data_IF_546569840347
#
_entry.id   IF_546569840347
#
_cell.length_a   1.000
_cell.length_b   1.000
_cell.length_c   1.000
_cell.angle_alpha   90.00
_cell.angle_beta   90.00
_cell.angle_gamma   90.00
#
_symmetry.space_group_name_H-M   'P 1'
#
loop_
_entity.id
_entity.type
_entity.pdbx_description
1 polymer ?
#
# COMPACT_ATOMS: atom_id res chain seq x y z
N UNK A 1 -15.84 45.00 8.08
CA UNK A 1 -15.79 44.22 8.18
C UNK A 1 -15.64 43.15 6.94
N UNK A 2 -14.38 43.19 6.16
CA UNK A 2 -13.95 42.32 4.88
C UNK A 2 -13.86 41.04 5.46
N UNK A 3 -14.98 40.19 4.26
CA UNK A 3 -15.02 39.15 4.31
C UNK A 3 -13.44 37.77 3.72
N UNK A 4 -13.16 37.24 4.55
CA UNK A 4 -12.13 36.47 4.58
C UNK A 4 -12.32 36.16 2.99
N UNK A 5 -11.04 36.08 1.89
CA UNK A 5 -10.41 35.62 0.34
C UNK A 5 -11.59 34.47 0.34
N UNK A 6 -12.20 33.97 -0.72
CA UNK A 6 -12.75 32.28 -0.92
C UNK A 6 -11.34 31.99 -0.82
N UNK A 7 -11.38 30.92 -0.11
CA UNK A 7 -10.51 29.39 0.27
C UNK A 7 -10.25 29.04 -1.22
N UNK A 8 -9.23 28.72 -1.57
CA UNK A 8 -9.21 28.34 -3.23
C UNK A 8 -9.48 26.89 -2.61
N UNK A 9 -10.67 26.13 -3.74
CA UNK A 9 -11.28 24.83 -2.90
C UNK A 9 -10.33 23.86 -3.37
N UNK A 10 -9.91 23.21 -1.95
CA UNK A 10 -8.45 22.20 -1.63
C UNK A 10 -8.70 20.79 -2.53
N UNK A 11 -8.29 20.25 -3.22
CA UNK A 11 -8.42 19.15 -4.34
C UNK A 11 -7.95 17.78 -3.16
N UNK A 12 -8.04 18.23 -2.00
CA UNK A 12 -8.00 17.35 -0.38
C UNK A 12 -9.21 16.72 -0.75
N UNK A 13 -9.43 15.20 0.10
CA UNK A 13 -10.88 14.80 0.28
C UNK A 13 -10.38 13.78 1.48
N UNK A 14 -10.32 14.86 2.23
CA UNK A 14 -10.76 13.62 3.73
C UNK A 14 -11.57 12.88 3.91
N UNK A 15 -11.90 11.73 4.13
CA UNK A 15 -12.63 10.85 4.42
C UNK A 15 -11.74 10.27 6.04
N UNK A 16 -11.04 9.11 5.56
CA UNK A 16 -10.62 8.48 6.56
C UNK A 16 -9.79 9.22 7.71
N UNK A 17 -9.34 10.19 7.09
CA UNK A 17 -8.03 10.88 7.90
C UNK A 17 -9.34 12.25 8.61
N UNK A 18 -10.22 12.30 8.23
CA UNK A 18 -11.35 13.41 8.44
C UNK A 18 -11.20 13.96 9.86
N UNK A 19 -10.88 13.35 10.94
CA UNK A 19 -10.55 13.60 12.42
C UNK A 19 -9.69 12.85 13.19
N UNK A 20 -8.07 12.58 12.26
CA UNK A 20 -7.20 12.43 12.90
C UNK A 20 -5.89 13.27 13.75
N UNK A 21 -6.88 14.33 13.53
CA UNK A 21 -6.31 15.73 14.89
C UNK A 21 -7.53 15.89 16.17
N UNK A 22 -8.55 14.62 16.05
CA UNK A 22 -9.02 14.36 17.38
C UNK A 22 -8.13 13.83 18.43
N UNK A 23 -7.69 14.52 19.75
CA UNK A 23 -6.34 14.04 20.63
C UNK A 23 -7.00 12.60 21.15
N UNK A 24 -8.25 12.16 20.76
CA UNK A 24 -8.48 10.37 21.56
C UNK A 24 -9.43 10.10 20.09
N UNK A 25 -8.76 10.35 18.95
CA UNK A 25 -9.59 9.85 17.72
C UNK A 25 -9.52 8.37 17.33
N UNK A 26 -8.99 7.26 18.24
CA UNK A 26 -8.66 6.09 18.20
C UNK A 26 -9.63 5.63 18.67
N UNK A 27 -10.18 6.14 19.61
CA UNK A 27 -11.18 5.53 20.59
C UNK A 27 -12.62 5.25 20.06
N UNK A 28 -13.29 4.26 20.67
CA UNK A 28 -15.14 3.86 20.27
C UNK A 28 -15.80 5.15 20.14
N UNK A 29 -15.50 5.57 21.31
CA UNK A 29 -16.51 7.06 22.02
C UNK A 29 -16.32 8.23 20.27
N UNK A 30 -15.11 8.72 20.37
CA UNK A 30 -14.84 9.51 19.23
C UNK A 30 -15.09 9.05 17.52
N UNK A 31 -15.12 7.84 17.39
CA UNK A 31 -15.21 7.42 15.87
C UNK A 31 -16.89 7.46 16.17
N UNK A 32 -17.80 6.93 17.05
CA UNK A 32 -19.34 7.18 16.59
C UNK A 32 -19.50 8.75 17.20
N UNK A 33 -19.12 9.25 17.50
CA UNK A 33 -19.04 10.61 17.45
C UNK A 33 -19.22 11.27 16.29
N UNK A 34 -18.46 11.19 14.63
CA UNK A 34 -17.73 11.03 14.08
C UNK A 34 -18.83 10.51 12.59
N UNK A 35 -19.54 9.82 13.54
CA UNK A 35 -20.93 8.63 12.17
C UNK A 35 -20.34 7.32 12.31
N UNK A 36 -19.73 6.55 13.30
CA UNK A 36 -18.57 5.39 12.84
C UNK A 36 -20.15 4.38 13.46
N UNK A 37 -20.08 3.30 12.80
CA UNK A 37 -20.51 2.13 12.55
C UNK A 37 -22.28 2.26 12.07
N UNK A 38 -22.55 3.66 11.93
CA UNK A 38 -23.79 3.39 10.64
C UNK A 38 -23.86 3.36 9.35
N UNK A 39 -22.22 3.29 8.58
CA UNK A 39 -21.91 1.96 7.64
C UNK A 39 -22.45 0.39 7.70
N UNK A 40 -21.91 0.12 9.05
CA UNK A 40 -22.37 -1.23 9.31
C UNK A 40 -23.66 -1.73 9.43
N UNK A 41 -24.37 -0.42 10.22
CA UNK A 41 -26.02 -1.34 10.28
C UNK A 41 -26.67 -1.22 9.04
N UNK A 42 -26.41 -0.23 8.45
CA UNK A 42 -26.98 0.08 7.08
C UNK A 42 -26.56 -1.59 6.33
N UNK A 43 -25.10 -2.16 6.20
CA UNK A 43 -24.66 -3.42 5.64
C UNK A 43 -25.83 -4.31 6.23
N UNK A 44 -25.62 -4.58 7.84
CA UNK A 44 -26.19 -5.55 8.39
C UNK A 44 -27.95 -5.92 7.89
N UNK A 45 -28.35 -4.77 7.54
CA UNK A 45 -30.06 -4.53 7.12
C UNK A 45 -29.95 -5.17 5.48
N UNK A 46 -29.24 -5.55 5.08
CA UNK A 46 -29.16 -5.38 3.41
C UNK A 46 -29.14 -6.88 3.33
N UNK A 47 -29.72 -7.98 1.76
CA UNK A 47 -28.94 -9.35 2.23
C UNK A 47 -27.12 -8.76 1.31
N UNK A 48 -26.78 -9.76 2.25
CA UNK A 48 -24.72 -10.18 2.12
C UNK A 48 -24.23 -10.02 0.01
N UNK A 49 -25.39 -10.22 -0.81
CA UNK A 49 -25.22 -10.38 -1.80
C UNK A 49 -24.99 -8.49 -2.64
N UNK A 50 -26.56 -7.70 -1.62
CA UNK A 50 -26.57 -6.84 -2.25
C UNK A 50 -25.70 -5.63 -1.73
N UNK A 51 -24.80 -6.19 -0.44
CA UNK A 51 -23.30 -5.52 -0.15
C UNK A 51 -22.19 -5.78 -0.96
N UNK A 52 -22.34 -6.70 -1.87
CA UNK A 52 -21.30 -7.27 -2.78
C UNK A 52 -21.68 -6.41 -3.52
N UNK A 53 -22.71 -6.66 -4.19
CA UNK A 53 -22.90 -5.46 -5.59
C UNK A 53 -22.93 -4.22 -5.51
N UNK A 54 -23.39 -3.20 -4.33
CA UNK A 54 -22.99 -1.83 -4.35
C UNK A 54 -21.39 -1.85 -4.08
N UNK A 55 -20.92 -2.86 -3.47
CA UNK A 55 -19.39 -2.56 -3.09
C UNK A 55 -18.83 -2.38 -4.94
N UNK A 56 -18.96 -3.52 -5.45
CA UNK A 56 -18.60 -3.50 -7.24
C UNK A 56 -19.05 -2.63 -7.79
N UNK A 57 -20.63 -2.35 -7.00
CA UNK A 57 -21.24 -0.80 -8.34
C UNK A 57 -20.06 0.67 -8.03
N UNK A 58 -19.65 0.70 -6.83
CA UNK A 58 -18.58 1.61 -5.98
C UNK A 58 -17.66 1.62 -7.40
N UNK A 59 -16.82 1.42 -7.57
CA UNK A 59 -15.84 0.81 -8.26
C UNK A 59 -14.45 0.90 -7.36
N UNK A 60 -14.73 0.41 -6.10
CA UNK A 60 -13.68 0.27 -5.64
C UNK A 60 -12.95 -0.33 -6.01
N UNK A 61 -11.21 -0.41 -5.76
CA UNK A 61 -9.97 -1.29 -6.75
C UNK A 61 -9.32 -1.62 -5.06
N UNK A 62 -8.91 -2.34 -5.49
CA UNK A 62 -7.61 -2.71 -4.52
C UNK A 62 -6.62 -1.99 -3.64
N UNK A 63 -6.18 -1.13 -2.48
CA UNK A 63 -5.41 -0.35 -2.51
C UNK A 63 -3.87 -0.69 -1.86
N UNK A 64 -3.57 -1.90 -2.08
CA UNK A 64 -2.20 -2.85 -1.91
C UNK A 64 -1.43 -2.94 -2.89
N UNK A 65 -1.80 -2.41 -4.23
CA UNK A 65 -1.05 -2.59 -5.30
C UNK A 65 -1.41 -3.14 -6.52
N UNK A 66 -2.08 -4.02 -6.30
CA UNK A 66 -2.60 -4.78 -7.30
C UNK A 66 -3.79 -4.20 -8.44
N UNK A 67 -4.44 -3.36 -7.36
CA UNK A 67 -5.44 -2.58 -8.18
C UNK A 67 -7.15 -3.26 -8.52
N UNK A 68 -7.06 -4.20 -8.63
CA UNK A 68 -8.51 -5.66 -8.33
C UNK A 68 -9.60 -4.91 -7.91
N UNK A 69 -10.24 -5.18 -8.84
CA UNK A 69 -12.15 -4.96 -7.91
C UNK A 69 -12.09 -5.89 -6.75
N UNK A 70 -12.40 -4.46 -6.23
CA UNK A 70 -12.66 -5.39 -4.29
C UNK A 70 -14.08 -5.88 -3.90
N UNK A 71 -15.10 -5.50 -5.45
CA UNK A 71 -16.45 -6.49 -5.11
C UNK A 71 -16.56 -7.60 -6.38
N UNK A 72 -16.02 -7.56 -7.27
CA UNK A 72 -15.72 -8.68 -7.86
C UNK A 72 -14.64 -9.75 -6.93
N UNK A 73 -13.62 -9.16 -6.57
CA UNK A 73 -12.78 -10.18 -5.42
C UNK A 73 -13.81 -11.06 -4.37
N UNK A 74 -14.72 -10.57 -3.84
CA UNK A 74 -15.61 -10.56 -2.80
C UNK A 74 -17.05 -12.15 -3.59
N UNK A 75 -17.41 -11.99 -5.02
CA UNK A 75 -18.28 -12.43 -5.53
C UNK A 75 -17.29 -13.98 -5.64
N UNK A 76 -15.79 -13.68 -5.73
CA UNK A 76 -15.17 -15.44 -6.02
C UNK A 76 -15.49 -16.13 -5.01
N UNK A 77 -15.98 -15.60 -3.80
CA UNK A 77 -15.84 -16.55 -3.00
C UNK A 77 -17.83 -17.16 -2.65
N UNK A 78 -17.44 -18.85 -2.62
CA UNK A 78 -18.34 -19.84 -2.71
C UNK A 78 -19.61 -18.92 -1.54
N UNK A 79 -20.66 -18.68 -2.51
CA UNK A 79 -21.84 -18.34 -1.33
C UNK A 79 -22.72 -19.04 -0.73
N UNK A 80 -22.81 -20.27 -1.96
CA UNK A 80 -23.95 -21.17 -1.72
C UNK A 80 -23.49 -22.73 -0.60
N UNK A 81 -22.12 -22.72 0.36
CA UNK A 81 -22.01 -23.93 0.89
C UNK A 81 -22.73 -23.95 2.12
N UNK A 82 -23.70 -24.53 2.23
CA UNK A 82 -24.86 -24.90 3.12
C UNK A 82 -24.82 -26.39 3.32
N UNK A 83 -24.73 -27.30 4.88
CA UNK A 83 -24.56 -28.30 5.51
C UNK A 83 -23.12 -28.57 6.03
N UNK A 84 -22.86 -30.33 6.48
CA UNK A 84 -22.05 -30.20 6.97
C UNK A 84 -20.56 -30.12 6.44
N UNK A 85 -20.73 -30.42 5.18
CA UNK A 85 -19.40 -30.25 4.66
C UNK A 85 -19.25 -29.11 4.06
N UNK A 86 -19.52 -27.91 4.53
CA UNK A 86 -19.30 -26.43 4.17
C UNK A 86 -18.02 -26.27 4.49
N UNK A 87 -17.37 -25.53 4.05
CA UNK A 87 -16.21 -25.10 4.93
C UNK A 87 -16.45 -23.38 5.66
N UNK A 88 -15.69 -23.19 6.66
CA UNK A 88 -15.47 -21.79 6.64
C UNK A 88 -14.83 -20.92 5.80
N UNK A 89 -15.80 -19.39 5.88
CA UNK A 89 -14.82 -18.63 5.17
C UNK A 89 -14.50 -17.54 5.94
N UNK A 90 -13.52 -16.95 5.68
CA UNK A 90 -12.37 -16.01 6.06
C UNK A 90 -12.05 -14.40 5.63
N UNK A 91 -11.83 -13.68 6.69
CA UNK A 91 -11.03 -12.50 6.14
C UNK A 91 -9.61 -12.72 6.26
N UNK A 92 -8.88 -11.96 5.63
CA UNK A 92 -7.56 -11.66 5.82
C UNK A 92 -7.19 -10.66 5.97
N UNK A 93 -7.73 -9.37 6.66
CA UNK A 93 -6.75 -7.80 6.41
C UNK A 93 -5.33 -8.05 6.14
N UNK A 94 -4.71 -7.37 5.13
CA UNK A 94 -3.48 -7.68 5.05
C UNK A 94 -2.60 -5.98 5.46
N UNK A 95 -2.09 -5.99 7.00
CA UNK A 95 -1.79 -5.32 7.45
C UNK A 95 -0.13 -5.46 7.34
N UNK A 96 0.52 -6.21 6.57
CA UNK A 96 2.24 -5.86 6.33
C UNK A 96 2.54 -5.20 5.18
N UNK A 97 2.64 -3.82 6.05
CA UNK A 97 2.58 -2.95 4.91
C UNK A 97 4.43 -2.68 5.58
N UNK A 98 5.41 -3.07 4.36
CA UNK A 98 6.91 -3.30 4.05
C UNK A 98 7.27 -2.77 2.90
N UNK A 99 6.52 -2.14 1.94
CA UNK A 99 7.30 -1.98 0.69
C UNK A 99 7.89 -0.65 0.86
N UNK A 100 8.90 -0.63 0.77
CA UNK A 100 9.50 0.98 0.89
C UNK A 100 8.91 2.40 0.30
N UNK A 101 8.69 3.18 1.57
CA UNK A 101 8.11 4.25 1.43
C UNK A 101 6.77 4.28 1.44
N UNK A 102 6.17 3.21 2.24
CA UNK A 102 4.94 3.01 2.11
C UNK A 102 3.91 3.26 3.60
N UNK A 103 3.50 4.13 3.90
CA UNK A 103 3.36 4.44 5.21
C UNK A 103 2.03 4.60 5.31
N UNK A 104 0.74 4.45 4.52
CA UNK A 104 -0.08 4.76 4.66
C UNK A 104 -1.33 4.16 5.91
N UNK A 105 -1.26 2.75 5.86
CA UNK A 105 -1.92 1.97 6.77
C UNK A 105 -1.55 1.71 8.54
N UNK A 106 -0.39 2.06 8.71
CA UNK A 106 0.15 1.89 9.88
C UNK A 106 -0.23 3.21 10.53
N UNK A 107 -0.49 4.99 10.10
CA UNK A 107 -0.94 6.15 10.89
C UNK A 107 -2.03 5.80 10.90
N UNK A 108 -2.98 4.96 9.66
CA UNK A 108 -4.48 4.61 9.89
C UNK A 108 -4.92 4.02 10.97
N UNK A 109 -4.19 2.59 11.46
CA UNK A 109 -4.92 2.20 12.28
C UNK A 109 -4.40 2.42 13.58
N UNK A 110 -3.39 3.47 13.26
CA UNK A 110 -2.67 4.32 14.50
C UNK A 110 -3.85 4.86 15.24
N UNK A 111 -4.43 6.27 14.70
CA UNK A 111 -5.41 7.12 14.70
C UNK A 111 -6.65 6.58 14.78
N UNK A 112 -7.28 5.50 13.51
CA UNK A 112 -8.65 5.75 13.74
C UNK A 112 -9.12 4.03 13.55
N UNK A 113 -8.66 3.16 14.16
CA UNK A 113 -8.76 1.83 14.15
C UNK A 113 -10.16 0.95 14.37
N UNK A 114 -11.12 1.72 14.81
CA UNK A 114 -12.90 1.07 14.26
C UNK A 114 -12.90 1.52 13.35
N UNK A 115 -12.40 2.76 12.00
CA UNK A 115 -13.01 2.38 10.99
C UNK A 115 -12.34 1.08 9.92
N UNK A 116 -11.51 0.47 10.41
CA UNK A 116 -11.59 -0.71 9.61
C UNK A 116 -11.84 -2.04 10.47
N UNK A 117 -12.28 -2.21 11.59
CA UNK A 117 -12.89 -2.92 12.56
C UNK A 117 -14.98 -2.64 12.06
N UNK A 118 -15.01 -1.97 11.50
CA UNK A 118 -16.55 -1.73 11.00
C UNK A 118 -16.52 -1.96 9.36
N UNK A 119 -15.49 -1.76 8.84
CA UNK A 119 -15.21 -1.91 7.15
C UNK A 119 -14.87 -4.03 7.30
N UNK A 120 -14.32 -4.61 7.86
CA UNK A 120 -14.42 -6.16 8.55
C UNK A 120 -15.47 -6.36 8.78
N UNK A 121 -16.62 -5.89 9.51
CA UNK A 121 -17.57 -6.12 9.97
C UNK A 121 -18.35 -6.47 8.61
N UNK A 122 -18.82 -5.44 7.86
CA UNK A 122 -18.97 -5.17 7.06
C UNK A 122 -18.98 -6.12 5.51
N UNK A 123 -17.56 -6.21 5.67
CA UNK A 123 -16.78 -7.68 4.75
C UNK A 123 -16.83 -8.87 4.95
N UNK A 124 -17.49 -9.15 6.24
CA UNK A 124 -17.36 -10.34 7.14
C UNK A 124 -19.08 -10.92 6.63
N UNK A 125 -19.78 -10.19 7.14
CA UNK A 125 -21.36 -10.42 6.42
C UNK A 125 -21.60 -10.24 5.16
N UNK A 126 -20.86 -9.57 4.11
CA UNK A 126 -21.13 -9.80 2.41
C UNK A 126 -20.25 -10.93 2.28
N UNK A 127 -19.53 -11.70 2.58
CA UNK A 127 -18.29 -12.91 2.80
C UNK A 127 -19.67 -14.21 3.48
N UNK A 128 -20.19 -13.76 4.20
CA UNK A 128 -20.68 -14.86 5.70
C UNK A 128 -19.51 -15.32 6.07
N UNK A 129 -18.39 -15.00 6.35
CA UNK A 129 -17.28 -15.21 6.94
C UNK A 129 -17.68 -14.78 8.69
N UNK A 130 -17.67 -15.80 9.50
CA UNK A 130 -17.69 -15.50 11.03
C UNK A 130 -16.23 -15.38 11.38
N UNK A 131 -14.85 -15.39 11.01
CA UNK A 131 -13.49 -15.12 11.62
C UNK A 131 -12.69 -14.33 10.71
N UNK A 132 -12.41 -13.20 11.32
CA UNK A 132 -11.37 -12.63 10.46
C UNK A 132 -10.26 -12.46 11.00
N UNK A 133 -8.93 -12.25 10.51
CA UNK A 133 -7.68 -11.83 11.14
C UNK A 133 -7.09 -10.74 10.69
N UNK A 134 -6.64 -10.04 10.95
CA UNK A 134 -5.69 -8.67 11.49
C UNK A 134 -4.06 -9.00 10.84
N UNK A 135 -3.88 -9.63 9.69
CA UNK A 135 -1.85 -9.76 9.89
C UNK A 135 -1.07 -8.77 9.38
N UNK A 136 -0.39 -8.07 10.99
CA UNK A 136 -0.03 -7.04 11.30
C UNK A 136 1.46 -7.05 11.16
N UNK A 137 2.34 -6.22 10.32
CA UNK A 137 4.10 -6.71 10.30
C UNK A 137 4.62 -6.18 12.03
N UNK A 138 5.42 -7.24 11.88
CA UNK A 138 6.02 -7.26 13.63
C UNK A 138 6.93 -6.31 14.12
N UNK A 139 7.28 -5.29 13.27
CA UNK A 139 7.88 -3.67 13.86
C UNK A 139 6.96 -2.91 14.45
N UNK A 140 5.72 -2.91 14.71
CA UNK A 140 4.70 -1.85 14.80
C UNK A 140 4.02 -2.00 16.09
N UNK A 141 4.73 -2.53 17.21
CA UNK A 141 4.00 -2.63 18.34
C UNK A 141 3.23 -1.81 18.97
N UNK A 142 3.47 -0.45 18.52
CA UNK A 142 2.24 0.35 18.89
C UNK A 142 0.66 0.50 18.25
N UNK A 143 0.79 -0.30 17.05
CA UNK A 143 -0.07 -0.11 16.11
C UNK A 143 -1.02 -1.42 16.30
N UNK A 144 0.03 -2.90 17.02
CA UNK A 144 -0.61 -3.87 17.59
C UNK A 144 -1.39 -4.38 18.56
N UNK A 145 -0.91 -2.81 19.57
CA UNK A 145 -1.58 -3.14 20.76
C UNK A 145 -2.82 -1.84 20.75
N UNK A 146 -2.42 -1.13 19.51
CA UNK A 146 -4.04 -0.36 19.35
C UNK A 146 -5.07 -0.75 18.48
N UNK A 147 -4.84 -1.51 17.58
CA UNK A 147 -5.61 -2.76 17.22
C UNK A 147 -6.45 -3.98 18.15
N UNK A 148 -5.79 -3.96 19.16
CA UNK A 148 -5.97 -5.29 20.36
C UNK A 148 -6.92 -4.59 21.34
N UNK A 149 -7.01 -3.32 21.60
CA UNK A 149 -7.71 -2.50 22.65
C UNK A 149 -8.48 -2.15 21.41
N UNK A 150 -8.91 -1.98 20.54
CA UNK A 150 -10.22 -1.26 19.35
C UNK A 150 -11.24 -2.72 19.57
N UNK A 151 -10.25 -3.91 19.28
CA UNK A 151 -11.10 -4.84 18.99
C UNK A 151 -11.81 -5.27 20.46
N UNK A 152 -10.47 -5.21 21.69
CA UNK A 152 -10.99 -5.22 22.74
C UNK A 152 -12.86 -4.44 23.26
N UNK A 153 -12.87 -3.02 22.58
CA UNK A 153 -13.65 -2.00 23.13
C UNK A 153 -15.37 -2.58 22.21
N UNK A 154 -15.08 -2.83 20.70
CA UNK A 154 -15.53 -3.64 20.06
C UNK A 154 -16.53 -5.35 20.93
N UNK A 155 -16.05 -5.96 21.28
CA UNK A 155 -15.93 -6.78 22.02
C UNK A 155 -17.16 -6.26 23.17
N UNK A 156 -16.46 -5.33 24.22
CA UNK A 156 -17.08 -4.55 25.26
C UNK A 156 -18.64 -3.92 24.77
N UNK A 157 -18.77 -3.49 23.56
CA UNK A 157 -20.00 -2.94 22.82
C UNK A 157 -20.76 -4.02 22.15
N UNK A 158 -20.13 -4.87 22.39
CA UNK A 158 -21.32 -5.68 21.42
C UNK A 158 -21.68 -5.78 19.68
N UNK A 159 -20.48 -5.00 19.14
CA UNK A 159 -20.69 -4.74 18.24
C UNK A 159 -19.21 -5.94 17.37
N UNK A 160 -18.77 -6.80 17.95
CA UNK A 160 -17.62 -8.16 17.65
C UNK A 160 -18.21 -9.51 18.74
N UNK A 161 -18.35 -10.35 18.56
CA UNK A 161 -18.80 -11.59 19.21
C UNK A 161 -19.98 -12.41 19.09
N UNK A 162 -21.09 -12.26 19.23
CA UNK A 162 -22.15 -13.41 19.26
C UNK A 162 -23.39 -12.30 18.82
N UNK A 163 -24.29 -13.01 17.69
CA UNK A 163 -25.18 -12.13 17.42
C UNK A 163 -25.15 -10.30 17.89
N UNK A 164 -24.63 -9.92 16.93
CA UNK A 164 -23.99 -8.30 16.38
C UNK A 164 -25.26 -7.71 16.14
N UNK A 165 -25.40 -6.60 17.13
CA UNK A 165 -25.91 -5.70 17.16
C UNK A 165 -27.84 -6.63 16.85
N UNK A 166 -28.07 -7.54 17.59
CA UNK A 166 -29.43 -8.19 17.48
C UNK A 166 -29.73 -9.13 16.09
N UNK A 167 -28.29 -9.34 14.88
CA UNK A 167 -28.91 -9.49 13.97
C UNK A 167 -29.15 -11.36 13.56
N UNK A 168 -28.24 -11.95 14.36
CA UNK A 168 -28.19 -13.54 13.94
C UNK A 168 -26.71 -13.48 13.41
N UNK A 169 -25.87 -12.67 13.15
CA UNK A 169 -24.63 -12.58 12.76
C UNK A 169 -23.67 -12.57 13.61
N UNK A 170 -22.68 -13.49 13.58
CA UNK A 170 -21.51 -13.71 14.72
C UNK A 170 -19.84 -12.88 13.97
N UNK A 171 -18.94 -12.49 14.67
CA UNK A 171 -17.87 -12.78 14.26
C UNK A 171 -16.83 -12.58 15.28
N UNK A 172 -15.81 -13.39 14.74
CA UNK A 172 -14.38 -13.11 15.75
C UNK A 172 -13.39 -12.04 15.09
N UNK A 173 -12.27 -11.86 15.76
CA UNK A 173 -11.63 -11.06 14.97
C UNK A 173 -10.23 -10.85 16.08
N UNK A 174 -9.24 -11.40 15.25
CA UNK A 174 -7.70 -11.94 15.62
C UNK A 174 -6.59 -11.21 15.32
N UNK A 175 -6.16 -10.39 15.82
CA UNK A 175 -4.86 -9.66 15.47
C UNK A 175 -3.63 -10.49 15.79
N UNK A 176 -3.17 -10.51 14.73
CA UNK A 176 -1.30 -11.80 15.05
C UNK A 176 -0.57 -10.59 14.18
N UNK A 177 0.43 -10.65 14.96
CA UNK A 177 1.54 -9.88 14.61
C UNK A 177 2.84 -10.70 13.86
N UNK A 178 2.89 -10.56 12.40
CA UNK A 178 3.99 -11.26 12.07
C UNK A 178 5.86 -11.13 12.62
N UNK A 179 6.55 -11.00 11.93
CA UNK A 179 8.06 -11.03 12.43
C UNK A 179 8.97 -10.53 11.57
N UNK A 180 8.67 -9.59 10.81
CA UNK A 180 9.44 -8.68 9.84
C UNK A 180 9.88 -9.06 8.83
N UNK A 181 9.43 -9.73 7.94
CA UNK A 181 9.35 -10.36 6.28
C UNK A 181 8.42 -9.52 5.00
N UNK A 182 8.80 -8.48 4.12
CA UNK A 182 8.44 -7.73 3.07
C UNK A 182 7.17 -9.16 2.33
N UNK A 183 7.94 -10.23 1.86
CA UNK A 183 7.64 -11.10 1.34
C UNK A 183 6.01 -11.63 1.95
N UNK A 184 5.79 -11.62 3.39
CA UNK A 184 4.79 -12.33 4.04
C UNK A 184 3.15 -11.03 3.78
N UNK A 185 3.41 -9.65 3.29
CA UNK A 185 2.66 -8.87 2.25
C UNK A 185 2.47 -9.44 1.24
N UNK A 186 2.91 -10.23 0.16
CA UNK A 186 2.32 -11.01 -0.82
C UNK A 186 1.20 -11.98 -0.27
N UNK A 187 0.15 -11.89 -1.16
CA UNK A 187 -1.76 -12.62 -0.50
C UNK A 187 -1.57 -14.25 -0.38
N UNK A 188 -0.78 -14.84 -0.90
CA UNK A 188 -0.75 -16.33 -0.61
C UNK A 188 0.83 -16.71 0.43
N UNK A 189 1.68 -15.98 0.35
CA UNK A 189 2.48 -16.12 1.78
C UNK A 189 1.87 -15.38 2.99
N UNK A 190 1.18 -14.73 2.79
CA UNK A 190 0.60 -14.00 4.52
C UNK A 190 -0.31 -15.27 4.93
N UNK A 191 -0.77 -15.90 4.11
CA UNK A 191 -1.48 -17.44 4.14
C UNK A 191 -0.57 -18.24 4.94
N UNK A 192 0.11 -18.54 4.29
CA UNK A 192 0.94 -19.23 4.68
C UNK A 192 1.97 -19.39 5.75
N UNK A 193 2.12 -18.07 5.89
CA UNK A 193 2.61 -17.20 7.12
C UNK A 193 1.83 -17.22 8.77
N UNK A 194 0.73 -17.03 8.32
CA UNK A 194 -0.21 -17.09 9.45
C UNK A 194 -0.81 -18.51 9.36
N UNK A 195 -1.14 -19.67 9.09
CA UNK A 195 -0.94 -21.18 8.98
C UNK A 195 0.15 -22.00 10.01
N UNK A 196 1.12 -20.62 10.00
CA UNK A 196 2.97 -21.01 10.68
C UNK A 196 3.48 -21.93 9.81
N UNK A 197 3.37 -21.62 8.38
CA UNK A 197 4.62 -22.38 7.36
C UNK A 197 5.32 -21.26 7.00
N UNK A 198 6.31 -21.23 6.46
CA UNK A 198 7.43 -20.17 6.04
C UNK A 198 6.48 -19.31 5.30
N UNK A 199 6.54 -18.08 5.36
CA UNK A 199 5.70 -17.23 4.09
C UNK A 199 6.30 -17.02 2.58
N UNK A 200 6.06 -18.45 2.23
CA UNK A 200 6.62 -18.59 0.82
C UNK A 200 5.36 -18.76 -0.10
N UNK A 201 5.02 -17.85 -1.15
CA UNK A 201 3.72 -18.10 -2.32
C UNK A 201 3.03 -19.16 -2.23
N UNK A 202 1.85 -19.43 -2.58
CA UNK A 202 1.22 -20.36 -3.37
C UNK A 202 1.02 -20.89 -4.31
N UNK A 203 0.97 -21.88 -5.36
CA UNK A 203 0.90 -21.98 -6.25
C UNK A 203 -0.46 -21.44 -6.70
N UNK A 204 -0.96 -20.77 -7.78
CA UNK A 204 -2.02 -20.05 -8.56
C UNK A 204 -2.41 -21.02 -9.96
N UNK A 205 -3.41 -21.62 -9.89
CA UNK A 205 -4.73 -22.02 -8.86
C UNK A 205 -4.26 -23.25 -7.95
N UNK A 206 -5.10 -23.77 -7.11
CA UNK A 206 -6.33 -22.74 -6.70
C UNK A 206 -5.83 -21.57 -6.03
N UNK A 207 -6.86 -20.69 -6.14
CA UNK A 207 -7.17 -19.28 -5.92
C UNK A 207 -7.36 -19.32 -4.47
N UNK A 208 -7.17 -18.30 -3.66
CA UNK A 208 -7.63 -18.40 -2.33
C UNK A 208 -9.13 -18.40 -2.02
N UNK A 209 -10.06 -17.93 -2.87
CA UNK A 209 -11.56 -17.39 -3.08
C UNK A 209 -12.07 -18.66 -2.72
N UNK A 210 -11.62 -19.63 -3.11
CA UNK A 210 -11.62 -20.55 -3.54
C UNK A 210 -11.23 -22.05 -2.07
N UNK A 211 -9.55 -22.26 -2.06
CA UNK A 211 -8.78 -22.44 -0.85
C UNK A 211 -7.58 -21.77 -0.57
N UNK A 212 -8.07 -20.85 0.70
CA UNK A 212 -6.92 -20.02 0.83
C UNK A 212 -6.46 -20.81 2.29
N UNK A 213 -6.82 -19.79 3.48
CA UNK A 213 -6.62 -20.13 4.77
C UNK A 213 -7.59 -21.12 5.36
N UNK A 214 -6.72 -22.64 5.85
CA UNK A 214 -7.31 -23.39 6.22
C UNK A 214 -7.64 -24.10 5.24
N UNK A 215 -7.03 -24.51 3.80
CA UNK A 215 -7.62 -25.11 2.73
C UNK A 215 -9.45 -24.39 2.74
N UNK A 216 -9.68 -23.18 3.21
CA UNK A 216 -10.52 -22.59 3.37
C UNK A 216 -11.33 -21.57 2.26
N UNK A 217 -12.36 -20.93 1.83
CA UNK A 217 -12.44 -20.13 0.54
C UNK A 217 -12.04 -18.66 1.89
N UNK A 218 -11.06 -17.84 1.12
CA UNK A 218 -10.76 -17.21 2.06
C UNK A 218 -10.09 -15.36 0.90
N UNK A 219 -10.90 -14.47 1.39
CA UNK A 219 -10.70 -13.26 1.10
C UNK A 219 -9.49 -12.52 1.47
N UNK A 220 -8.70 -11.88 0.82
CA UNK A 220 -7.29 -11.16 1.47
C UNK A 220 -7.54 -9.59 0.88
N UNK A 221 -7.65 -8.54 2.12
CA UNK A 221 -7.74 -7.31 1.34
C UNK A 221 -7.11 -6.52 1.90
N UNK A 222 -6.28 -5.46 1.69
CA UNK A 222 -5.36 -4.47 2.24
C UNK A 222 -6.73 -3.27 3.11
N UNK A 223 -5.62 -2.95 4.30
CA UNK A 223 -6.58 -2.33 5.35
C UNK A 223 -6.96 -1.07 4.73
N UNK A 224 -6.54 -0.25 3.53
CA UNK A 224 -7.17 0.86 3.29
C UNK A 224 -8.52 0.01 2.42
N UNK A 225 -8.30 -1.10 1.54
CA UNK A 225 -9.72 -1.00 0.82
C UNK A 225 -10.75 -1.41 2.04
N UNK A 226 -10.18 -2.20 3.00
CA UNK A 226 -11.54 -2.49 4.48
C UNK A 226 -12.25 -1.27 4.72
N UNK A 227 -10.90 -0.30 5.21
CA UNK A 227 -11.72 0.78 5.60
C UNK A 227 -12.42 1.47 5.22
N UNK A 228 -12.25 1.95 3.66
CA UNK A 228 -13.05 2.92 2.90
C UNK A 228 -14.42 2.30 2.39
N UNK A 229 -14.72 0.93 3.01
CA UNK A 229 -15.87 0.19 2.67
C UNK A 229 -17.12 1.19 3.68
N UNK A 230 -16.78 1.28 4.79
CA UNK A 230 -17.90 2.24 5.60
C UNK A 230 -18.72 3.17 5.28
N UNK A 231 -17.96 4.16 4.49
CA UNK A 231 -18.38 5.22 4.04
C UNK A 231 -18.57 4.91 2.93
N UNK A 232 -18.52 4.50 1.40
CA UNK A 232 -19.39 3.54 0.63
C UNK A 232 -21.03 3.23 1.10
N UNK A 233 -20.81 2.55 1.79
CA UNK A 233 -22.34 1.74 2.65
C UNK A 233 -23.37 3.05 2.95
N UNK A 234 -22.07 4.14 4.40
CA UNK A 234 -23.19 5.03 4.21
C UNK A 234 -23.68 6.39 3.40
N UNK A 235 -22.74 6.06 1.76
CA UNK A 235 -22.99 7.36 1.30
C UNK A 235 -23.34 6.58 0.00
N UNK A 236 -23.50 5.27 -0.37
CA UNK A 236 -23.91 5.16 -2.03
C UNK A 236 -22.81 5.07 -2.52
N UNK A 237 -22.63 4.01 -3.75
CA UNK A 237 -21.84 3.90 -4.82
C UNK A 237 -21.67 5.25 -5.58
N UNK A 238 -22.65 5.81 -5.88
CA UNK A 238 -22.35 7.11 -6.63
C UNK A 238 -22.02 8.32 -5.99
N UNK A 239 -21.71 8.45 -4.50
CA UNK A 239 -21.20 9.48 -3.76
C UNK A 239 -19.22 9.11 -4.21
N UNK A 240 -19.22 7.39 -3.73
CA UNK A 240 -17.90 7.15 -4.36
C UNK A 240 -17.25 7.38 -5.68
N UNK A 241 -18.02 7.11 -6.41
CA UNK A 241 -17.91 7.40 -7.79
C UNK A 241 -17.73 8.96 -8.53
N UNK A 242 -18.40 9.52 -7.75
CA UNK A 242 -17.90 11.58 -8.20
C UNK A 242 -16.86 11.81 -7.71
N UNK A 243 -16.10 10.82 -6.80
CA UNK A 243 -14.55 11.34 -6.70
C UNK A 243 -14.04 10.38 -7.61
N UNK A 244 -12.40 10.55 -7.71
CA UNK A 244 -11.64 9.78 -8.91
C UNK A 244 -11.89 10.05 -10.18
N UNK A 245 -11.29 9.44 -11.58
CA UNK A 245 -11.55 9.48 -12.61
C UNK A 245 -12.57 8.34 -13.26
N UNK A 246 -12.43 8.26 -14.32
CA UNK A 246 -13.37 7.53 -14.88
C UNK A 246 -13.92 5.68 -14.49
N UNK A 247 -12.56 5.72 -14.59
CA UNK A 247 -11.87 4.22 -14.01
C UNK A 247 -10.95 3.59 -12.89
N UNK A 248 -10.81 4.84 -12.06
CA UNK A 248 -10.14 4.62 -11.06
C UNK A 248 -11.18 5.60 -9.91
N UNK A 249 -12.34 4.83 -9.24
CA UNK A 249 -12.80 5.73 -8.40
C UNK A 249 -12.20 5.76 -7.16
N UNK A 250 -13.08 7.02 -6.74
CA UNK A 250 -13.03 7.05 -5.17
C UNK A 250 -11.97 8.07 -4.84
N UNK A 251 -10.82 7.77 -3.50
CA UNK A 251 -10.21 8.50 -3.10
C UNK A 251 -8.98 7.44 -2.10
N UNK A 252 -7.85 8.18 -2.22
CA UNK A 252 -6.92 7.29 -1.28
C UNK A 252 -5.73 7.88 -0.55
N UNK A 253 -5.29 7.52 0.55
CA UNK A 253 -4.37 7.82 0.97
C UNK A 253 -2.80 7.67 0.46
N UNK A 254 -2.10 8.96 -0.56
CA UNK A 254 -1.04 9.12 -0.61
C UNK A 254 -0.09 9.50 0.20
N UNK A 255 1.22 8.36 0.14
CA UNK A 255 2.05 8.77 1.29
C UNK A 255 3.54 9.27 0.59
N UNK A 256 3.76 10.90 0.46
CA UNK A 256 4.56 11.65 0.26
C UNK A 256 5.79 11.88 1.26
N UNK A 257 7.45 10.45 0.68
CA UNK A 257 8.41 10.91 1.73
C UNK A 257 9.67 10.97 0.41
N UNK A 258 10.91 11.46 1.42
CA UNK A 258 12.17 11.56 0.31
C UNK A 258 12.10 13.57 0.42
N UNK A 259 12.59 13.51 -0.51
CA UNK A 259 13.33 15.46 -0.43
C UNK A 259 12.20 16.69 -1.14
N UNK A 260 10.86 16.42 0.62
CA UNK A 260 10.37 16.96 0.37
C UNK A 260 9.77 17.80 1.18
N UNK A 261 9.09 18.92 1.40
CA UNK A 261 9.62 20.11 2.81
C UNK A 261 8.62 19.47 3.98
N UNK A 262 6.93 18.90 3.15
CA UNK A 262 6.38 18.46 4.28
C UNK A 262 6.17 16.84 3.84
N UNK A 263 6.91 16.04 4.12
CA UNK A 263 6.85 14.28 4.38
C UNK A 263 5.00 14.11 5.22
N UNK A 264 4.42 12.99 4.63
CA UNK A 264 3.48 13.01 4.94
C UNK A 264 2.35 12.14 4.58
N UNK A 265 0.90 11.93 5.33
CA UNK A 265 -0.01 11.15 4.23
C UNK A 265 -1.14 12.54 3.85
N UNK A 266 -1.62 12.06 2.70
CA UNK A 266 -2.26 13.45 2.15
C UNK A 266 -3.45 12.36 1.30
N UNK A 267 -4.74 13.31 1.97
CA UNK A 267 -5.74 11.88 1.42
C UNK A 267 -6.70 12.59 0.55
N UNK A 268 -6.74 12.46 -0.93
CA UNK A 268 -7.57 12.85 -2.42
C UNK A 268 -7.63 11.96 -3.38
N UNK A 269 -8.40 12.61 -4.13
CA UNK A 269 -9.33 11.98 -5.14
C UNK A 269 -8.30 10.86 -6.31
N UNK A 270 -8.38 9.56 -6.70
CA UNK A 270 -7.97 9.26 -7.70
C UNK A 270 -7.49 9.99 -8.52
N UNK A 271 -6.77 10.48 -9.72
CA UNK A 271 -6.16 11.37 -10.35
C UNK A 271 -5.83 12.63 -10.58
N UNK A 272 -5.85 13.38 -8.80
CA UNK A 272 -5.06 14.17 -8.68
C UNK A 272 -3.54 14.33 -9.09
N UNK A 273 -2.57 15.36 -9.51
CA UNK A 273 -1.54 15.18 -10.53
C UNK A 273 0.27 15.40 -8.91
N UNK A 274 0.87 14.88 -8.90
CA UNK A 274 2.12 15.21 -8.30
C UNK A 274 2.47 16.31 -8.38
N UNK A 275 2.04 17.11 -8.98
CA UNK A 275 2.46 18.72 -9.30
C UNK A 275 1.48 19.37 -8.04
N UNK A 276 0.11 19.09 -8.24
CA UNK A 276 -0.78 19.62 -7.06
C UNK A 276 -0.20 19.01 -5.66
N UNK A 277 0.12 17.58 -5.31
CA UNK A 277 0.32 16.69 -3.97
C UNK A 277 1.93 17.57 -3.81
N UNK A 278 2.63 18.16 -4.48
CA UNK A 278 3.72 18.98 -4.10
C UNK A 278 3.68 20.25 -3.41
N UNK A 279 2.92 20.79 -4.15
CA UNK A 279 2.32 22.09 -3.58
C UNK A 279 1.54 22.05 -2.21
N UNK A 280 0.86 21.01 -1.84
CA UNK A 280 0.49 20.88 -0.38
C UNK A 280 1.77 20.59 0.51
N UNK A 281 2.43 19.32 0.18
CA UNK A 281 3.54 19.31 0.57
C UNK A 281 4.86 20.52 0.59
N UNK A 282 4.42 21.65 0.30
CA UNK A 282 5.29 22.93 0.04
C UNK A 282 6.79 22.52 -0.67
N UNK A 283 6.59 21.34 -1.41
CA UNK A 283 7.28 21.90 -2.86
C UNK A 283 8.98 20.73 -2.20
N UNK A 284 9.89 20.46 -3.15
CA UNK A 284 10.80 20.04 -3.00
C UNK A 284 11.96 20.68 -2.15
N UNK A 285 12.37 20.10 -1.36
CA UNK A 285 13.95 20.26 -0.33
C UNK A 285 14.33 22.10 -1.04
N UNK A 286 14.45 22.97 -0.28
CA UNK A 286 14.79 24.06 -0.43
C UNK A 286 15.90 24.22 -1.66
N UNK A 287 15.90 24.90 -2.25
CA UNK A 287 16.83 24.93 -3.52
C UNK A 287 17.38 23.98 -4.16
N UNK A 288 16.94 22.99 -3.87
CA UNK A 288 16.64 22.09 -4.98
C UNK A 288 15.28 20.94 -6.00
N UNK A 289 15.59 20.58 -6.73
CA UNK A 289 15.04 20.31 -7.90
C UNK A 289 14.87 19.03 -7.69
N UNK A 290 13.49 18.98 -8.93
CA UNK A 290 12.92 17.15 -8.56
C UNK A 290 13.84 16.66 -9.65
N UNK A 291 14.82 15.18 -9.26
CA UNK A 291 15.57 14.57 -10.29
C UNK A 291 14.44 13.44 -11.02
N UNK A 292 13.75 12.70 -9.96
CA UNK A 292 13.15 11.16 -10.20
C UNK A 292 12.15 10.81 -8.65
N UNK A 293 11.46 10.40 -9.01
CA UNK A 293 10.18 9.82 -8.07
C UNK A 293 9.75 8.77 -8.30
N UNK A 294 9.01 7.87 -7.55
CA UNK A 294 8.53 6.77 -7.90
C UNK A 294 6.68 7.03 -7.48
N UNK A 295 5.96 6.52 -8.42
CA UNK A 295 4.34 6.39 -7.72
C UNK A 295 3.84 5.54 -6.49
N UNK A 296 4.38 4.15 -6.57
CA UNK A 296 3.73 3.17 -5.78
C UNK A 296 4.89 2.68 -4.92
N UNK A 297 6.02 3.41 -4.54
CA UNK A 297 7.14 2.30 -3.71
C UNK A 297 7.97 2.45 -4.69
N UNK A 298 9.18 1.53 -3.94
CA UNK A 298 10.12 0.64 -4.83
C UNK A 298 10.05 -0.49 -5.18
N UNK A 299 8.59 -0.74 -5.55
CA UNK A 299 8.32 -1.64 -6.59
C UNK A 299 7.95 -1.00 -8.40
N UNK A 300 8.08 0.07 -8.46
CA UNK A 300 7.28 0.86 -9.69
C UNK A 300 8.41 1.37 -10.01
N UNK A 301 8.96 1.66 -11.50
CA UNK A 301 9.33 2.34 -12.23
C UNK A 301 9.31 3.85 -12.37
N UNK A 302 10.40 4.86 -12.21
CA UNK A 302 11.01 5.80 -11.94
C UNK A 302 10.08 6.79 -13.09
N UNK A 303 9.92 7.98 -12.48
CA UNK A 303 9.23 8.91 -13.16
C UNK A 303 10.36 9.91 -13.01
N UNK A 304 10.15 10.85 -14.15
CA UNK A 304 10.63 12.31 -14.07
C UNK A 304 9.76 13.39 -13.88
N UNK A 305 10.38 14.45 -14.03
CA UNK A 305 9.96 15.98 -13.78
C UNK A 305 8.86 15.96 -15.28
N UNK A 306 9.18 15.33 -16.24
CA UNK A 306 7.98 15.30 -17.23
C UNK A 306 6.71 14.61 -17.09
N UNK A 307 7.06 14.25 -16.20
CA UNK A 307 6.09 13.12 -15.44
C UNK A 307 4.28 13.89 -14.73
N UNK A 308 4.91 15.33 -14.07
CA UNK A 308 4.36 15.44 -12.67
C UNK A 308 3.15 15.85 -13.10
N UNK A 309 2.65 15.92 -14.28
CA UNK A 309 0.99 16.57 -14.26
C UNK A 309 0.20 15.14 -14.94
N UNK A 310 0.69 14.21 -14.71
CA UNK A 310 0.26 12.94 -15.24
C UNK A 310 -1.21 12.41 -14.00
N UNK A 311 -2.26 12.56 -14.34
CA UNK A 311 -2.87 12.34 -13.29
C UNK A 311 -2.84 10.44 -12.90
N UNK A 312 -2.31 10.95 -11.14
CA UNK A 312 -2.44 9.76 -10.46
C UNK A 312 -3.25 8.64 -10.35
N UNK A 313 -3.56 8.29 -11.35
CA UNK A 313 -4.72 6.79 -11.42
C UNK A 313 -3.94 5.47 -12.03
N UNK A 314 -4.89 4.65 -12.06
CA UNK A 314 -4.63 3.10 -12.54
C UNK A 314 -3.85 3.29 -13.88
N UNK A 315 -4.89 4.28 -14.61
CA UNK A 315 -4.62 4.01 -16.48
C UNK A 315 -3.63 4.99 -16.49
N UNK A 316 -3.30 6.26 -15.65
CA UNK A 316 -2.43 7.88 -16.39
C UNK A 316 -0.95 7.15 -15.54
N UNK A 317 -1.05 6.26 -14.85
CA UNK A 317 0.75 5.83 -14.37
C UNK A 317 0.87 4.72 -15.53
N UNK A 318 -0.45 3.63 -15.70
CA UNK A 318 0.40 2.47 -16.94
C UNK A 318 0.97 3.57 -18.45
N UNK A 319 -0.04 4.36 -18.77
CA UNK A 319 0.67 5.07 -19.99
C UNK A 319 2.03 5.49 -19.80
N UNK A 320 2.10 6.35 -18.42
CA UNK A 320 3.53 6.53 -18.47
C UNK A 320 4.56 5.12 -18.38
N UNK A 321 3.99 3.80 -18.67
CA UNK A 321 5.26 3.06 -18.58
C UNK A 321 5.20 2.61 -16.91
N UNK A 322 4.91 3.30 -15.76
CA UNK A 322 4.65 2.80 -14.68
C UNK A 322 3.82 2.26 -14.05
N UNK A 323 3.20 2.30 -12.22
CA UNK A 323 1.80 1.63 -12.22
C UNK A 323 1.19 2.50 -10.69
N UNK A 324 0.27 2.92 -10.70
CA UNK A 324 -0.20 3.41 -9.13
C UNK A 324 -0.19 2.25 -8.14
N UNK A 325 1.06 1.97 -7.36
CA UNK A 325 1.03 0.91 -6.49
C UNK A 325 0.35 1.15 -5.27
N UNK A 326 0.67 1.23 -4.68
CA UNK A 326 0.62 1.20 -3.24
C UNK A 326 0.30 3.07 -2.92
N UNK A 327 0.49 3.81 -3.45
CA UNK A 327 0.38 5.26 -3.47
C UNK A 327 1.67 5.57 -2.86
N UNK A 328 2.77 5.25 -2.25
CA UNK A 328 3.84 5.48 -1.57
C UNK A 328 4.98 6.80 -2.93
N UNK A 329 4.21 7.27 -2.95
CA UNK A 329 5.19 8.59 -3.78
C UNK A 329 6.57 8.93 -2.85
N UNK A 330 7.75 8.32 -3.24
CA UNK A 330 8.91 8.85 -2.97
C UNK A 330 9.97 10.15 -4.23
N UNK A 331 10.09 10.97 -3.44
CA UNK A 331 10.62 11.95 -3.88
C UNK A 331 12.29 11.96 -3.47
N UNK A 332 12.84 12.27 -5.17
CA UNK A 332 14.16 12.39 -4.64
C UNK A 332 14.63 13.45 -6.05
N UNK A 333 15.87 14.47 -4.77
CA UNK A 333 16.00 15.66 -5.68
C UNK A 333 17.42 15.44 -6.19
N UNK A 334 17.86 16.45 -7.12
CA UNK A 334 19.41 16.30 -8.22
C UNK A 334 20.65 16.06 -7.48
N UNK A 335 20.56 16.01 -6.26
CA UNK A 335 21.84 15.31 -4.91
C UNK A 335 21.76 14.26 -5.00
N UNK A 336 20.89 13.34 -5.07
CA UNK A 336 20.48 11.96 -5.08
C UNK A 336 21.31 10.81 -5.98
N UNK A 337 22.36 10.39 -6.15
CA UNK A 337 22.78 8.90 -7.02
C UNK A 337 21.53 8.08 -7.15
N UNK A 338 21.12 8.05 -8.59
CA UNK A 338 20.10 7.00 -8.80
C UNK A 338 20.89 5.70 -8.67
N UNK A 339 21.78 5.17 -9.29
CA UNK A 339 22.63 4.08 -8.93
C UNK A 339 22.13 3.68 -7.80
N UNK A 340 23.31 4.17 -6.66
CA UNK A 340 22.68 4.30 -5.51
C UNK A 340 21.13 3.68 -4.89
N UNK A 341 20.13 4.67 -5.47
CA UNK A 341 19.18 4.48 -4.93
C UNK A 341 18.94 3.40 -5.62
N UNK A 342 18.52 2.56 -6.85
CA UNK A 342 18.95 1.42 -7.52
C UNK A 342 19.55 0.43 -6.83
N UNK A 343 20.35 0.14 -6.43
CA UNK A 343 21.52 -0.50 -5.75
C UNK A 343 20.76 -0.87 -4.03
N UNK A 344 20.33 0.35 -3.50
CA UNK A 344 19.54 0.36 -2.47
C UNK A 344 18.06 -0.76 -2.18
N UNK A 345 17.62 -0.24 -3.27
CA UNK A 345 16.28 -1.25 -3.74
C UNK A 345 16.73 -2.41 -3.76
N UNK A 346 17.41 -2.90 -4.27
CA UNK A 346 18.61 -4.19 -4.79
C UNK A 346 18.36 -4.68 -3.74
N UNK A 347 19.23 -4.60 -2.58
CA UNK A 347 19.63 -4.81 -1.55
C UNK A 347 18.15 -4.99 -0.78
N UNK A 348 17.38 -4.51 -0.92
CA UNK A 348 16.15 -4.86 0.30
C UNK A 348 14.97 -6.03 -0.58
N UNK A 349 15.18 -6.10 -2.20
CA UNK A 349 14.76 -7.02 -2.49
C UNK A 349 15.54 -8.90 -2.64
N UNK A 350 16.53 -8.77 -2.42
CA UNK A 350 17.55 -9.92 -2.43
C UNK A 350 17.10 -9.63 -0.91
N UNK A 351 17.23 -9.01 0.45
CA UNK A 351 17.06 -9.55 1.85
C UNK A 351 15.61 -9.78 2.13
N UNK A 352 14.33 -9.73 1.32
CA UNK A 352 13.06 -9.68 1.23
C UNK A 352 13.03 -11.16 0.38
N UNK A 353 13.47 -11.52 -0.28
CA UNK A 353 13.38 -13.03 -1.03
C UNK A 353 13.04 -13.80 0.16
N UNK A 354 12.35 -14.65 -0.43
CA UNK A 354 11.92 -15.84 0.59
C UNK A 354 12.72 -17.02 -0.44
N UNK A 355 13.40 -17.11 -1.65
CA UNK A 355 14.10 -17.83 -1.88
C UNK A 355 13.64 -19.07 -2.29
N UNK A 356 12.44 -19.29 -3.09
CA UNK A 356 12.09 -19.97 -3.37
C UNK A 356 12.22 -20.14 -4.93
N UNK A 357 11.86 -19.16 -5.74
CA UNK A 357 12.38 -19.21 -7.06
C UNK A 357 13.99 -19.08 -7.34
N UNK A 358 13.71 -19.95 -8.38
CA UNK A 358 15.73 -19.55 -8.57
C UNK A 358 15.90 -18.33 -9.46
N UNK A 359 14.97 -17.73 -10.34
CA UNK A 359 15.39 -16.57 -11.01
C UNK A 359 15.65 -15.21 -10.23
N UNK A 360 14.44 -15.03 -9.13
CA UNK A 360 14.28 -14.10 -8.08
C UNK A 360 15.54 -14.32 -6.86
N UNK A 361 15.81 -15.81 -6.53
CA UNK A 361 16.99 -16.15 -5.12
C UNK A 361 18.07 -15.29 -5.84
N UNK A 362 18.52 -16.05 -6.72
CA UNK A 362 19.81 -15.88 -7.76
C UNK A 362 20.22 -14.67 -8.18
N UNK A 363 18.83 -14.15 -8.80
CA UNK A 363 18.77 -12.49 -9.59
C UNK A 363 19.18 -11.64 -8.98
N UNK A 364 18.08 -11.12 -7.84
CA UNK A 364 18.43 -10.40 -6.55
C UNK A 364 19.67 -9.99 -6.21
N UNK A 365 20.51 -11.52 -5.68
CA UNK A 365 21.78 -11.90 -5.38
C UNK A 365 22.67 -11.55 -6.61
N UNK A 366 22.54 -11.68 -7.39
CA UNK A 366 24.14 -11.38 -8.72
C UNK A 366 23.87 -9.60 -8.91
N UNK A 367 22.38 -8.78 -8.66
CA UNK A 367 22.35 -7.38 -8.88
C UNK A 367 23.15 -6.52 -8.29
N UNK A 368 23.40 -6.85 -6.55
CA UNK A 368 24.19 -6.52 -5.57
C UNK A 368 25.28 -5.83 -5.99
N UNK A 369 26.25 -6.78 -6.32
CA UNK A 369 28.15 -7.21 -6.55
C UNK A 369 28.20 -6.43 -8.07
N UNK A 370 27.12 -6.16 -8.55
CA UNK A 370 27.21 -5.19 -9.59
C UNK A 370 26.80 -4.04 -9.81
N UNK A 371 26.02 -3.41 -8.62
CA UNK A 371 26.30 -2.00 -8.47
C UNK A 371 26.72 -2.09 -7.41
N UNK A 372 27.49 -2.65 -6.49
CA UNK A 372 28.45 -2.72 -5.60
C UNK A 372 30.03 -2.02 -6.64
N UNK A 373 30.19 -2.71 -7.43
CA UNK A 373 31.33 -2.30 -8.26
C UNK A 373 31.00 -1.13 -9.16
N UNK A 374 29.84 -0.55 -9.50
CA UNK A 374 29.66 0.49 -10.20
C UNK A 374 29.97 1.42 -9.10
N UNK A 375 29.45 1.38 -8.16
CA UNK A 375 29.67 2.54 -7.26
C UNK A 375 31.22 2.63 -6.35
N UNK A 376 31.89 2.00 -6.33
CA UNK A 376 32.91 1.61 -6.03
C UNK A 376 34.59 1.89 -7.60
N UNK A 377 34.05 2.17 -8.62
CA UNK A 377 34.51 2.47 -9.85
C UNK A 377 35.43 1.77 -10.20
N UNK A 378 34.79 0.52 -9.96
CA UNK A 378 35.36 -0.81 -10.45
C UNK A 378 34.11 -1.73 -11.63
N UNK A 379 33.18 -0.93 -11.99
CA UNK A 379 32.13 -1.56 -13.04
C UNK A 379 32.68 -1.37 -14.25
N UNK A 380 32.10 -1.69 -15.38
CA UNK A 380 32.63 -1.82 -16.83
C UNK A 380 31.91 -1.80 -17.41
N UNK A 381 31.27 -1.07 -18.96
CA UNK A 381 30.26 -1.04 -19.65
C UNK A 381 29.55 -1.99 -19.51
N UNK A 382 29.68 -3.22 -19.88
CA UNK A 382 29.26 -4.45 -19.72
C UNK A 382 28.25 -4.92 -18.75
N UNK A 383 28.50 -4.44 -17.31
CA UNK A 383 28.02 -4.44 -16.53
C UNK A 383 26.29 -3.47 -16.56
N UNK A 384 26.12 -2.92 -17.29
CA UNK A 384 24.85 -2.40 -17.68
C UNK A 384 23.83 -3.17 -18.78
N UNK A 385 24.60 -3.86 -19.40
CA UNK A 385 23.94 -4.80 -20.16
C UNK A 385 23.17 -6.07 -19.32
N UNK A 386 24.82 -6.51 -18.49
CA UNK A 386 24.21 -7.30 -17.17
C UNK A 386 23.53 -7.45 -16.33
N UNK A 387 23.06 -6.03 -16.06
CA UNK A 387 22.03 -5.91 -15.08
C UNK A 387 20.65 -5.80 -15.54
N UNK A 388 21.04 -5.24 -17.06
CA UNK A 388 19.38 -5.70 -17.56
C UNK A 388 18.91 -6.96 -17.85
N UNK A 389 19.96 -7.60 -18.38
CA UNK A 389 19.48 -9.00 -18.80
C UNK A 389 18.92 -9.77 -17.55
N UNK A 390 19.55 -9.46 -16.17
CA UNK A 390 19.21 -10.09 -14.89
C UNK A 390 17.90 -9.83 -14.55
N UNK A 391 17.27 -8.54 -15.13
CA UNK A 391 16.05 -7.72 -14.73
C UNK A 391 14.96 -8.47 -16.08
N UNK A 392 15.93 -8.62 -16.98
CA UNK A 392 14.71 -9.70 -18.08
C UNK A 392 14.15 -11.03 -17.54
N UNK A 393 15.17 -11.46 -16.93
CA UNK A 393 15.15 -13.19 -15.97
C UNK A 393 14.50 -12.90 -14.58
N UNK A 394 14.35 -12.09 -14.18
CA UNK A 394 13.69 -11.80 -13.25
C UNK A 394 11.91 -11.08 -13.42
N UNK A 395 11.64 -10.64 -14.39
CA UNK A 395 10.73 -9.92 -14.83
C UNK A 395 9.90 -11.00 -15.94
N UNK A 396 8.18 -11.34 -15.13
CA UNK A 396 7.70 -11.95 -15.77
C UNK A 396 8.30 -13.56 -15.69
N UNK A 397 9.01 -14.02 -14.93
CA UNK A 397 9.77 -15.21 -15.00
C UNK A 397 9.96 -15.51 -13.21
N UNK A 398 9.60 -14.87 -12.45
CA UNK A 398 9.85 -15.30 -11.35
C UNK A 398 8.05 -16.06 -10.90
N UNK A 399 7.98 -16.40 -9.72
CA UNK A 399 6.63 -17.16 -9.12
C UNK A 399 5.71 -16.01 -8.55
N UNK A 400 6.56 -15.15 -8.17
CA UNK A 400 5.46 -13.93 -7.38
C UNK A 400 5.86 -12.47 -7.84
N UNK A 401 5.01 -11.40 -7.28
CA UNK A 401 5.33 -10.36 -8.30
C UNK A 401 6.44 -9.23 -7.48
N UNK A 402 7.42 -9.79 -6.35
CA UNK A 402 8.67 -9.78 -5.62
C UNK A 402 9.68 -9.66 -7.01
N UNK A 403 9.73 -10.37 -8.17
CA UNK A 403 10.82 -10.60 -8.93
C UNK A 403 10.60 -9.24 -10.36
N UNK A 404 9.65 -9.33 -10.30
CA UNK A 404 9.05 -8.10 -11.38
C UNK A 404 9.32 -6.36 -10.54
N UNK A 405 8.87 -6.43 -9.14
CA UNK A 405 9.54 -5.10 -8.59
C UNK A 405 11.11 -4.95 -7.77
N UNK A 406 11.50 -6.24 -8.49
CA UNK A 406 13.26 -6.35 -8.10
C UNK A 406 13.61 -5.76 -9.73
N UNK A 407 12.81 -6.22 -10.59
CA UNK A 407 13.19 -6.12 -12.19
C UNK A 407 13.06 -4.48 -12.57
N UNK A 408 12.31 -3.89 -12.04
CA UNK A 408 11.52 -2.45 -12.68
C UNK A 408 12.53 -1.00 -12.13
N UNK A 409 12.65 -1.46 -11.31
CA UNK A 409 13.77 -0.17 -10.84
C UNK A 409 15.11 0.10 -11.59
N UNK A 410 15.24 -1.45 -11.99
CA UNK A 410 17.10 -1.46 -12.66
C UNK A 410 16.61 -1.20 -13.96
N UNK A 411 15.50 -1.66 -14.56
CA UNK A 411 15.45 -1.03 -15.99
C UNK A 411 14.76 0.49 -16.63
N UNK A 412 14.15 0.76 -15.46
CA UNK A 412 13.52 2.29 -15.64
C UNK A 412 14.72 3.26 -15.05
N UNK A 413 16.02 3.27 -14.47
CA UNK A 413 16.84 3.52 -13.70
C UNK A 413 17.90 3.70 -15.16
N UNK A 414 18.03 2.54 -15.53
CA UNK A 414 18.88 2.78 -16.54
C UNK A 414 18.34 3.52 -17.72
N UNK A 415 17.11 3.29 -18.38
CA UNK A 415 15.95 3.80 -19.07
C UNK A 415 16.48 5.48 -18.88
N UNK A 416 16.04 6.25 -17.94
CA UNK A 416 15.96 7.99 -17.75
C UNK A 416 17.09 7.89 -17.06
N UNK A 417 18.33 7.47 -17.01
CA UNK A 417 19.49 8.05 -16.38
C UNK A 417 21.57 7.06 -16.59
N UNK A 418 20.59 6.67 -17.86
CA UNK A 418 22.09 6.05 -18.65
C UNK A 418 23.66 6.56 -18.48
N UNK A 419 23.40 8.29 -18.61
CA UNK A 419 24.87 8.92 -18.36
C UNK A 419 25.10 8.86 -16.85
N UNK A 420 24.40 8.77 -15.97
CA UNK A 420 24.86 8.72 -14.81
C UNK A 420 25.42 6.91 -14.40
N UNK A 421 24.95 6.07 -14.79
CA UNK A 421 25.46 5.09 -15.06
C UNK A 421 27.45 4.97 -15.80
N UNK A 422 27.10 5.86 -16.57
CA UNK A 422 28.34 5.55 -17.34
C UNK A 422 29.18 6.61 -16.53
N UNK A 423 28.93 7.83 -16.10
CA UNK A 423 30.03 8.40 -14.91
C UNK A 423 30.41 7.45 -13.82
N UNK A 424 29.79 6.71 -13.22
CA UNK A 424 30.18 6.18 -12.01
C UNK A 424 31.38 5.17 -13.03
N UNK A 425 31.60 4.64 -14.09
CA UNK A 425 32.92 4.13 -15.05
C UNK A 425 34.24 4.88 -14.90
N UNK A 426 33.96 5.98 -13.79
CA UNK A 426 35.22 6.62 -14.36
C UNK A 426 35.60 6.98 -13.17
N UNK A 427 36.00 5.84 -11.68
CA UNK A 427 36.33 6.45 -10.90
C UNK A 427 35.38 6.26 -9.33
N UNK A 428 34.11 5.47 -10.08
CA UNK A 428 33.08 5.25 -8.86
C UNK A 428 31.74 6.63 -8.94
N UNK A 429 30.80 6.75 -7.26
CA UNK A 429 30.09 7.31 -7.90
C UNK A 429 30.35 8.75 -7.87
N UNK A 430 29.66 9.48 -8.77
CA UNK A 430 30.07 11.07 -8.67
C UNK A 430 29.54 12.03 -7.59
N UNK A 431 28.04 11.81 -6.68
CA UNK A 431 27.71 12.26 -5.60
C UNK A 431 28.04 12.08 -4.44
N UNK A 432 28.14 13.50 -4.30
CA UNK A 432 28.25 13.28 -2.41
C UNK A 432 27.08 12.52 -1.56
N UNK A 433 27.45 11.36 -0.55
CA UNK A 433 26.31 10.64 -0.11
C UNK A 433 25.52 11.83 0.80
N UNK A 434 26.54 13.15 1.30
CA UNK A 434 26.15 13.85 2.32
C UNK A 434 24.73 15.07 2.23
N UNK A 435 25.33 15.46 0.66
CA UNK A 435 24.16 16.58 -0.14
C UNK A 435 23.18 15.85 -0.24
N UNK A 436 22.71 14.57 -0.51
CA UNK A 436 21.70 13.84 -0.39
C UNK A 436 21.06 13.36 0.86
N UNK A 437 21.60 13.63 1.87
CA UNK A 437 20.83 13.69 3.61
C UNK A 437 19.43 14.85 3.53
N UNK A 438 18.63 14.16 3.70
CA UNK A 438 17.74 15.54 5.07
C UNK A 438 18.27 15.69 6.53
N UNK A 439 18.86 16.88 6.33
CA UNK A 439 19.41 17.58 7.84
C UNK A 439 18.14 17.95 8.28
N UNK A 440 17.59 17.96 9.45
CA UNK A 440 16.14 18.38 9.87
C UNK A 440 16.41 19.99 9.96
N UNK A 441 16.50 20.80 9.52
CA UNK A 441 16.54 22.39 9.95
C UNK A 441 17.62 22.75 10.83
N UNK A 442 18.39 23.05 9.89
CA UNK A 442 19.28 24.48 10.76
C UNK A 442 21.01 23.29 11.25
N UNK A 443 22.08 23.57 10.10
CA UNK A 443 23.20 24.66 10.78
C UNK A 443 24.11 24.92 9.44
N UNK A 444 23.47 25.66 8.65
CA UNK A 444 24.72 26.32 8.16
C UNK A 444 25.38 27.01 9.15
N UNK A 445 26.14 26.70 9.74
CA UNK A 445 27.37 26.84 10.61
C UNK A 445 28.88 26.96 9.68
N UNK A 446 28.94 27.83 9.23
CA UNK A 446 30.47 27.69 8.23
C UNK A 446 31.61 27.59 9.46
N UNK A 447 32.35 26.76 9.29
CA UNK A 447 33.30 26.45 9.83
C UNK A 447 34.52 28.04 9.23
N UNK A 448 34.27 28.86 10.13
CA UNK A 448 35.47 30.07 9.87
C UNK A 448 35.68 30.63 11.50
#
# INVERSE_FOLDING_TARGET
MTSPPPTAATALTPVLSSYWDDPESWTLETYRRHGGYVGMRKALAMEPDDVIELVKESGLRGRGGAGFSTGTKWSFVPQGDQGAAAKPHYLLVNADESEPGTCKDMPLMLATPHVLIEGMIICCHAIRARHAFIYVRGEVLPIVRRLQNAVAEAYAAGLLGTDIDGTGFDLDITVHAGAGAYICGEETALIESLEGYRGQPRLRPPFPAVAGLYASPTVVNNVESIASVPSILRNGAEWFRSMGTEKSRGYTLYSLSGHVNRPGQYEAPLGITLRELLEYAGGIRDGHRLKFWTPGGSSTPLLTEEHLDIPLDYEGMASAGSMLGTKALQIFDETTCVVRAAMRWSEFYKHESCGKCTPCREGTYWLVPIYERLETGRGTPEDLDTLLDIADVLFGKSFCALGDGAAMPVKSSIEYFRDEYIAHLDGGCPFDPKASMFVPNGSHGGVA
#
